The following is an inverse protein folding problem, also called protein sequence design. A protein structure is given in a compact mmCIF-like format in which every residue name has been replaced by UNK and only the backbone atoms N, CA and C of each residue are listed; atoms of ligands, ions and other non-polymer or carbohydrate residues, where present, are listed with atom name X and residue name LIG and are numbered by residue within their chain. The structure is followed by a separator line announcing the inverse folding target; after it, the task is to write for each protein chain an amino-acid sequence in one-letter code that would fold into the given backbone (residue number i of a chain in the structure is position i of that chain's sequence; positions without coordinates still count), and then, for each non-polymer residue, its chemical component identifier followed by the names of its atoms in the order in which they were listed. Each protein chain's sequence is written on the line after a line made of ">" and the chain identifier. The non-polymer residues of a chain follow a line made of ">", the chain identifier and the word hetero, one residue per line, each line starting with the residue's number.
data_IF_027794424882
#
_entry.id   IF_027794424882
#
_cell.length_a   1.000
_cell.length_b   1.000
_cell.length_c   1.000
_cell.angle_alpha   90.00
_cell.angle_beta   90.00
_cell.angle_gamma   90.00
#
_symmetry.space_group_name_H-M   'P 1'
#
loop_
_entity.id
_entity.type
_entity.pdbx_description
1 polymer ?
#
# COMPACT_ATOMS: atom_id res chain seq x y z
N UNK A 1 21.44 0.41 2.07
CA UNK A 1 20.85 0.18 1.05
C UNK A 1 19.41 1.05 1.48
N UNK A 2 19.35 2.04 -0.31
CA UNK A 2 17.83 2.58 -0.55
C UNK A 2 16.59 1.38 0.34
N UNK A 3 16.14 1.78 1.17
CA UNK A 3 14.37 1.01 1.90
C UNK A 3 14.12 0.82 0.38
N UNK A 4 13.36 -0.49 -0.21
CA UNK A 4 12.37 -0.35 -1.04
C UNK A 4 10.79 0.10 -0.20
N UNK A 5 10.51 0.76 -0.99
CA UNK A 5 8.87 1.32 -0.97
C UNK A 5 8.10 -0.08 -0.97
N UNK A 6 7.75 0.10 0.44
CA UNK A 6 6.20 -1.12 -0.22
C UNK A 6 4.80 -0.15 0.18
N UNK A 7 3.61 -0.58 -0.73
CA UNK A 7 2.36 -0.11 -0.79
C UNK A 7 1.97 -0.52 -0.63
N UNK A 8 1.04 -0.95 0.33
CA UNK A 8 -0.32 -1.72 0.60
C UNK A 8 -1.81 -0.54 -0.03
N UNK A 9 -2.60 -1.80 -0.66
CA UNK A 9 -3.31 -1.22 -1.56
C UNK A 9 -4.99 -1.69 -1.55
N UNK A 10 -6.19 -1.41 -1.51
CA UNK A 10 -7.22 -2.40 -2.41
C UNK A 10 -7.91 -1.99 -3.49
N UNK A 11 -8.05 -3.12 -4.34
CA UNK A 11 -8.69 -2.94 -5.85
C UNK A 11 -9.74 -1.76 -6.10
N UNK A 12 -10.64 -1.30 -5.09
CA UNK A 12 -11.61 -0.28 -4.60
C UNK A 12 -10.72 1.13 -4.99
N UNK A 13 -9.48 1.26 -4.17
CA UNK A 13 -8.81 2.86 -3.19
C UNK A 13 -8.75 3.50 -4.17
N UNK A 14 -9.29 4.53 -5.00
CA UNK A 14 -8.89 5.46 -5.78
C UNK A 14 -7.83 6.37 -5.46
N UNK A 15 -7.42 6.45 -4.10
CA UNK A 15 -6.12 7.16 -3.43
C UNK A 15 -4.96 6.12 -3.88
N UNK A 16 -5.41 4.75 -3.38
CA UNK A 16 -3.96 3.87 -4.13
C UNK A 16 -3.35 4.57 -5.24
N UNK A 17 -4.42 3.96 -6.43
CA UNK A 17 -4.33 4.02 -7.87
C UNK A 17 -3.50 5.86 -8.25
N UNK A 18 -3.94 6.76 -7.47
CA UNK A 18 -3.47 8.42 -7.21
C UNK A 18 -1.82 7.89 -6.92
N UNK A 19 -1.68 7.61 -5.57
CA UNK A 19 -0.70 7.29 -5.04
C UNK A 19 0.60 6.48 -6.12
N UNK A 20 0.19 5.46 -6.62
CA UNK A 20 1.26 4.70 -7.49
C UNK A 20 0.87 5.61 -8.97
N UNK A 21 0.40 6.20 -9.13
CA UNK A 21 1.15 7.01 -10.94
C UNK A 21 1.48 8.12 -9.91
N UNK A 22 1.65 8.57 -8.70
CA UNK A 22 2.78 9.34 -8.58
C UNK A 22 4.36 8.92 -8.58
N UNK A 23 4.04 7.46 -7.76
CA UNK A 23 5.30 6.99 -7.76
C UNK A 23 6.23 7.07 -8.83
N UNK A 24 5.30 6.35 -10.18
CA UNK A 24 5.59 5.73 -11.10
C UNK A 24 6.41 7.21 -12.23
N UNK A 25 5.67 7.97 -11.39
CA UNK A 25 5.98 9.55 -12.26
C UNK A 25 7.52 10.03 -11.42
N UNK A 26 7.61 9.81 -10.39
CA UNK A 26 9.03 10.11 -9.18
C UNK A 26 10.01 9.15 -9.83
N UNK A 27 9.28 7.70 -10.50
CA UNK A 27 10.57 7.15 -10.99
C UNK A 27 10.94 6.09 -9.39
N UNK A 28 10.18 6.32 -8.65
CA UNK A 28 10.57 5.35 -7.10
C UNK A 28 10.26 4.48 -7.35
N UNK A 29 10.74 3.14 -7.36
CA UNK A 29 10.64 1.85 -7.38
C UNK A 29 9.81 1.21 -5.92
N UNK A 30 8.63 0.48 -5.87
CA UNK A 30 7.96 -0.09 -5.08
C UNK A 30 7.46 -1.59 -5.04
N UNK A 31 6.96 -1.98 -4.43
CA UNK A 31 6.00 -3.94 -4.18
C UNK A 31 4.65 -3.12 -3.70
N UNK A 32 3.73 -3.35 -4.35
CA UNK A 32 2.62 -3.09 -4.21
C UNK A 32 1.59 -4.89 -3.55
N UNK A 33 1.01 -4.31 -2.35
CA UNK A 33 0.46 -5.69 -1.40
C UNK A 33 -0.63 -5.10 -1.48
N UNK A 34 -1.71 -5.91 -2.14
CA UNK A 34 -3.19 -5.85 -2.18
C UNK A 34 -3.66 -6.74 -0.90
N UNK A 35 -4.19 -6.20 0.36
CA UNK A 35 -4.66 -6.59 1.13
C UNK A 35 -5.72 -7.18 1.56
N UNK A 36 -6.47 -7.12 0.73
CA UNK A 36 -7.56 -7.96 -0.10
C UNK A 36 -7.56 -9.32 -0.04
N UNK A 37 -6.48 -9.69 -0.97
CA UNK A 37 -5.30 -11.30 -0.74
C UNK A 37 -4.67 -11.69 0.01
N UNK A 38 -4.28 -10.39 0.78
CA UNK A 38 -3.22 -10.87 2.28
C UNK A 38 -3.52 -10.81 3.15
N UNK A 39 -4.36 -11.99 3.92
CA UNK A 39 -4.83 -11.63 5.37
C UNK A 39 -3.78 -11.50 6.43
N UNK A 40 -2.95 -11.49 6.29
CA UNK A 40 -1.51 -11.18 7.02
C UNK A 40 -0.83 -10.11 6.92
N UNK A 41 -1.28 -9.36 5.80
CA UNK A 41 -1.36 -8.19 5.16
C UNK A 41 -2.19 -6.98 5.97
N UNK A 42 -3.02 -7.57 5.75
CA UNK A 42 -4.47 -6.92 5.90
C UNK A 42 -4.39 -6.10 7.75
N UNK A 43 -3.92 -7.94 8.25
CA UNK A 43 -3.50 -7.48 9.97
C UNK A 43 -2.62 -6.73 10.05
N UNK A 44 -0.83 -6.38 9.73
CA UNK A 44 0.11 -5.80 9.81
C UNK A 44 -0.96 -4.00 9.57
N UNK A 45 -1.51 -3.94 8.63
CA UNK A 45 -2.03 -2.31 8.24
C UNK A 45 -2.83 -1.79 9.41
N UNK A 46 -3.81 -3.39 10.26
CA UNK A 46 -4.57 -2.96 10.66
C UNK A 46 -4.17 -2.53 12.11
N UNK A 47 -2.76 -3.39 12.61
CA UNK A 47 -2.27 -3.00 13.63
C UNK A 47 -1.09 -2.05 13.72
N UNK A 48 -0.81 -1.44 12.38
CA UNK A 48 -0.13 0.14 12.55
C UNK A 48 -1.22 1.30 12.26
N UNK A 49 -2.56 1.13 12.18
CA UNK A 49 -3.38 2.18 11.81
C UNK A 49 -4.23 2.39 12.82
N UNK A 50 -3.93 1.47 14.19
CA UNK A 50 -4.87 1.58 15.59
C UNK A 50 -6.18 0.98 15.05
N UNK A 51 -6.21 -0.27 14.21
CA UNK A 51 -7.35 -1.09 14.34
C UNK A 51 -8.11 -0.34 13.19
N UNK A 52 -7.47 0.37 12.21
CA UNK A 52 -7.81 0.62 10.76
C UNK A 52 -7.90 -0.20 9.92
N UNK A 53 -7.93 -0.67 8.43
CA UNK A 53 -7.58 -1.38 7.19
C UNK A 53 -7.22 0.13 6.25
N UNK A 54 -6.91 1.17 6.74
CA UNK A 54 -6.97 2.64 5.96
C UNK A 54 -5.61 2.59 5.11
N UNK A 55 -5.67 2.20 3.56
CA UNK A 55 -4.68 2.32 2.30
C UNK A 55 -5.19 3.43 1.16
N UNK A 56 -4.17 4.05 0.78
CA UNK A 56 -2.60 3.67 0.57
C UNK A 56 -1.62 3.81 2.37
#
# INVERSE_FOLDING_TARGET
>A
MPGTVTMYSTTWCGYCTRLKGQMDRAGIAYNEINIEQDPESAAFVEKANGGNQTVP
#
